data_IF_281052992955
#
_entry.id   IF_281052992955
#
_cell.length_a   1.000
_cell.length_b   1.000
_cell.length_c   1.000
_cell.angle_alpha   90.00
_cell.angle_beta   90.00
_cell.angle_gamma   90.00
#
_symmetry.space_group_name_H-M   'P 1'
#
loop_
_entity.id
_entity.type
_entity.pdbx_description
1 polymer ?
#
# COMPACT_ATOMS: atom_id res chain seq x y z
N UNK A 1 -30.53 20.27 61.89
CA UNK A 1 -30.40 21.52 60.08
C UNK A 1 -29.36 21.83 59.65
N UNK A 2 -29.34 21.03 58.84
CA UNK A 2 -28.54 21.29 57.03
C UNK A 2 -27.05 21.34 57.01
N UNK A 3 -26.21 20.42 57.20
CA UNK A 3 -24.95 20.56 56.57
C UNK A 3 -24.49 21.89 55.40
N UNK A 4 -23.58 22.54 55.56
CA UNK A 4 -23.10 23.47 54.09
C UNK A 4 -22.43 22.39 53.08
N UNK A 5 -22.85 21.96 52.52
CA UNK A 5 -22.29 21.40 51.46
C UNK A 5 -21.39 22.06 50.85
N UNK A 6 -19.94 21.13 50.66
CA UNK A 6 -19.00 22.37 50.15
C UNK A 6 -18.84 21.58 48.62
N UNK A 7 -19.39 22.41 47.56
CA UNK A 7 -19.03 22.37 46.25
C UNK A 7 -17.72 21.92 45.71
N UNK A 8 -17.40 21.08 45.91
CA UNK A 8 -16.19 20.46 44.96
C UNK A 8 -16.58 20.43 43.38
N UNK A 9 -16.60 21.34 42.96
CA UNK A 9 -16.58 21.48 41.14
C UNK A 9 -15.62 21.16 40.94
N UNK A 10 -15.30 19.53 40.51
CA UNK A 10 -14.59 19.08 40.10
C UNK A 10 -13.95 19.25 38.61
N UNK A 11 -13.08 20.13 38.24
CA UNK A 11 -12.66 20.20 37.47
C UNK A 11 -12.02 18.98 36.30
N UNK A 12 -12.37 18.32 35.72
CA UNK A 12 -12.63 17.46 34.99
C UNK A 12 -10.85 17.86 33.85
N UNK A 13 -9.81 17.61 34.54
CA UNK A 13 -8.67 17.45 33.92
C UNK A 13 -8.72 16.25 33.00
N UNK A 14 -9.16 16.67 31.30
CA UNK A 14 -9.13 15.74 30.62
C UNK A 14 -7.44 14.84 30.29
N UNK A 15 -7.33 14.54 31.08
CA UNK A 15 -5.91 13.64 31.08
C UNK A 15 -6.13 12.76 29.69
N UNK A 16 -5.79 12.88 28.29
CA UNK A 16 -5.62 12.09 27.12
C UNK A 16 -4.68 11.18 27.46
N UNK A 17 -5.25 10.14 27.37
CA UNK A 17 -5.01 8.60 27.48
C UNK A 17 -3.36 8.64 27.03
N UNK A 18 -2.56 8.05 27.46
CA UNK A 18 -1.13 8.01 26.40
C UNK A 18 -1.48 7.50 25.17
N UNK A 19 -0.60 7.55 23.99
CA UNK A 19 -0.62 6.70 23.17
C UNK A 19 0.91 5.80 23.25
N UNK A 20 -0.11 4.57 23.24
CA UNK A 20 1.51 3.64 23.37
C UNK A 20 1.87 3.22 21.65
N UNK A 21 3.36 3.14 21.56
CA UNK A 21 3.73 2.89 20.17
C UNK A 21 4.40 0.61 20.49
N UNK A 22 3.82 0.02 19.94
CA UNK A 22 5.06 -1.48 20.06
C UNK A 22 4.77 -1.73 18.86
N UNK A 23 6.00 -2.76 18.71
CA UNK A 23 5.56 -3.78 17.90
C UNK A 23 4.67 -4.93 17.89
N UNK A 24 4.37 -5.29 16.75
CA UNK A 24 3.27 -6.49 16.94
C UNK A 24 3.20 -7.45 17.28
N UNK A 25 2.46 -8.06 17.73
CA UNK A 25 2.97 -9.62 18.31
C UNK A 25 1.73 -10.26 17.90
N UNK A 26 2.45 -11.95 17.98
CA UNK A 26 1.10 -12.98 16.95
C UNK A 26 -0.55 -12.70 17.44
N UNK A 27 -0.55 -12.49 19.11
CA UNK A 27 -1.60 -12.50 19.93
C UNK A 27 -2.42 -10.90 19.74
N UNK A 28 -1.69 -10.06 18.73
CA UNK A 28 -2.62 -8.71 17.74
C UNK A 28 -3.67 -9.04 17.05
N UNK A 29 -3.27 -10.72 16.65
CA UNK A 29 -3.71 -11.15 15.37
C UNK A 29 -5.33 -10.87 15.35
N UNK A 30 -6.53 -11.05 16.28
CA UNK A 30 -7.79 -11.01 16.20
C UNK A 30 -8.33 -9.03 16.09
N UNK A 31 -7.66 -8.11 16.95
CA UNK A 31 -7.90 -6.84 16.74
C UNK A 31 -7.54 -6.24 15.41
N UNK A 32 -5.95 -7.04 14.81
CA UNK A 32 -5.82 -6.38 13.30
C UNK A 32 -6.66 -7.06 11.77
N UNK A 33 -7.06 -8.11 12.21
CA UNK A 33 -8.13 -8.35 11.13
C UNK A 33 -9.34 -7.89 11.14
N UNK A 34 -9.84 -7.43 12.59
CA UNK A 34 -11.11 -6.83 12.41
C UNK A 34 -10.97 -5.11 11.86
N UNK A 35 -9.52 -4.65 12.13
CA UNK A 35 -9.14 -3.53 11.68
C UNK A 35 -9.12 -3.87 10.50
N UNK A 36 -8.37 -4.65 10.11
CA UNK A 36 -8.24 -4.51 8.23
C UNK A 36 -9.65 -5.15 7.23
N UNK A 37 -10.60 -5.48 8.26
CA UNK A 37 -11.84 -5.03 7.57
C UNK A 37 -12.56 -4.28 8.01
N UNK A 38 -12.20 -3.23 8.66
CA UNK A 38 -12.72 -1.39 8.92
C UNK A 38 -11.89 -0.83 7.52
N UNK A 39 -11.02 -1.16 6.73
CA UNK A 39 -10.05 -0.87 5.92
C UNK A 39 -10.68 -0.89 4.09
N UNK A 40 -11.55 -2.25 4.60
CA UNK A 40 -12.13 -2.45 2.83
C UNK A 40 -12.91 -1.71 2.20
N UNK A 41 -13.12 -0.63 2.68
CA UNK A 41 -13.88 0.54 2.39
C UNK A 41 -13.02 1.87 0.97
N UNK A 42 -11.30 1.43 1.56
CA UNK A 42 -10.69 2.02 0.48
C UNK A 42 -10.03 1.09 -0.51
N UNK A 43 -10.29 1.43 -1.93
CA UNK A 43 -9.54 0.69 -3.21
C UNK A 43 -8.35 0.24 -3.03
N UNK A 44 -7.50 0.57 -1.98
CA UNK A 44 -6.12 -0.43 -1.29
C UNK A 44 -6.17 -1.20 -1.13
N UNK A 45 -7.52 -2.18 -0.23
CA UNK A 45 -6.95 -3.34 0.52
C UNK A 45 -8.07 -4.41 -0.88
N UNK A 46 -7.26 -4.71 -1.52
CA UNK A 46 -7.88 -5.89 -2.45
C UNK A 46 -7.42 -7.37 -2.62
N UNK A 47 -7.15 -7.36 -0.90
CA UNK A 47 -6.57 -8.43 -0.84
C UNK A 47 -8.08 -9.60 -0.17
N UNK A 48 -7.58 -11.05 -0.21
CA UNK A 48 -8.46 -11.74 0.64
C UNK A 48 -8.55 -11.59 2.17
N UNK A 49 -10.35 -11.30 2.63
CA UNK A 49 -10.06 -11.95 4.57
C UNK A 49 -9.33 -12.72 4.60
N UNK A 50 -8.48 -12.59 6.28
CA UNK A 50 -7.24 -13.48 6.27
C UNK A 50 -7.79 -13.63 7.46
N UNK A 51 -8.30 -15.49 8.45
CA UNK A 51 -8.57 -15.68 9.10
C UNK A 51 -7.44 -15.32 10.35
N UNK A 52 -7.97 -15.34 11.77
CA UNK A 52 -7.01 -14.90 12.66
C UNK A 52 -5.64 -15.99 13.12
N UNK A 53 -5.62 -17.37 12.92
CA UNK A 53 -4.82 -18.12 12.56
C UNK A 53 -3.73 -17.96 11.68
N UNK A 54 -4.28 -17.39 10.88
CA UNK A 54 -3.47 -16.77 9.40
C UNK A 54 -2.92 -15.63 9.59
N UNK A 55 -3.37 -14.44 9.83
CA UNK A 55 -2.93 -13.47 10.58
C UNK A 55 -1.54 -13.50 11.77
N UNK A 56 -2.02 -14.47 12.75
CA UNK A 56 -0.65 -15.06 13.82
C UNK A 56 0.24 -14.92 13.08
N UNK A 57 -0.07 -16.02 11.92
CA UNK A 57 1.83 -16.53 11.60
C UNK A 57 2.11 -16.02 10.78
N UNK A 58 1.63 -14.58 10.14
CA UNK A 58 1.86 -14.14 9.26
C UNK A 58 2.63 -12.93 10.03
N UNK A 59 2.75 -12.47 11.07
CA UNK A 59 2.57 -11.69 12.18
C UNK A 59 4.13 -12.22 12.78
N UNK A 60 3.96 -13.32 13.19
CA UNK A 60 5.02 -14.47 13.63
C UNK A 60 6.30 -13.97 12.68
N UNK A 61 6.30 -14.48 11.44
CA UNK A 61 7.03 -14.66 10.33
C UNK A 61 7.85 -12.68 10.14
N UNK A 62 6.68 -11.92 9.97
CA UNK A 62 6.71 -10.77 9.60
C UNK A 62 8.34 -10.23 11.15
N UNK A 63 7.85 -10.65 12.29
CA UNK A 63 8.79 -10.51 13.42
C UNK A 63 9.89 -10.45 13.57
N UNK A 64 10.21 -11.90 12.18
CA UNK A 64 11.33 -12.63 12.34
C UNK A 64 12.49 -11.87 10.83
N UNK A 65 11.92 -10.80 10.09
CA UNK A 65 12.54 -10.21 9.10
C UNK A 65 13.07 -9.22 9.44
N UNK A 66 14.35 -8.71 9.54
CA UNK A 66 15.28 -7.52 9.96
C UNK A 66 14.74 -6.42 8.87
N UNK A 67 14.20 -6.31 7.65
CA UNK A 67 13.92 -5.89 7.04
C UNK A 67 12.43 -5.01 7.05
N UNK A 68 11.48 -5.65 7.97
CA UNK A 68 10.41 -5.47 8.16
C UNK A 68 9.74 -5.31 9.50
N UNK A 69 8.79 -4.12 9.73
CA UNK A 69 8.92 -4.14 11.42
C UNK A 69 6.90 -3.50 11.01
N UNK A 70 6.10 -4.17 11.53
CA UNK A 70 4.94 -3.74 12.26
C UNK A 70 4.77 -3.26 13.49
N UNK A 71 4.12 -1.62 13.35
CA UNK A 71 3.81 -1.40 14.67
C UNK A 71 2.49 -1.39 14.96
N UNK A 72 2.19 -0.99 16.00
CA UNK A 72 0.76 -0.60 16.55
C UNK A 72 0.80 0.29 17.51
N UNK A 73 -0.06 1.04 17.35
CA UNK A 73 -0.37 2.46 18.77
C UNK A 73 -1.54 1.66 19.29
N UNK A 74 -1.52 1.74 20.66
CA UNK A 74 -2.99 1.42 21.81
C UNK A 74 -2.90 2.51 22.46
N UNK A 75 -4.06 2.72 22.78
CA UNK A 75 -4.71 3.70 23.87
C UNK A 75 -5.66 2.72 24.83
N UNK A 76 -5.29 2.99 26.37
CA UNK A 76 -6.05 2.07 27.21
C UNK A 76 -6.52 0.43 27.05
N UNK A 77 -5.11 -0.12 26.56
CA UNK A 77 -5.33 -1.43 26.19
C UNK A 77 -5.98 -1.92 24.92
N UNK A 78 -6.24 -0.92 24.09
CA UNK A 78 -6.89 -0.99 22.80
C UNK A 78 -6.15 -0.64 21.89
N UNK A 79 -5.25 -1.49 20.64
CA UNK A 79 -5.22 -1.36 19.57
C UNK A 79 -6.20 -0.40 18.81
N UNK A 80 -5.16 0.87 18.49
CA UNK A 80 -5.92 1.82 17.67
C UNK A 80 -5.94 2.28 16.43
N UNK A 81 -4.26 1.81 15.93
CA UNK A 81 -3.75 2.58 14.68
C UNK A 81 -2.66 1.07 14.77
N UNK A 82 -2.42 0.86 12.98
CA UNK A 82 -1.07 0.13 12.59
C UNK A 82 -0.59 0.89 11.36
N UNK A 83 0.81 0.34 11.59
CA UNK A 83 1.12 1.03 10.17
C UNK A 83 2.72 -0.28 9.86
N UNK A 84 2.83 -0.67 8.51
CA UNK A 84 3.61 -1.88 7.92
C UNK A 84 5.10 -0.75 7.86
N UNK A 85 5.97 -0.97 7.82
CA UNK A 85 7.29 -0.28 8.16
C UNK A 85 8.11 -1.77 7.23
N UNK A 86 8.68 -1.31 5.60
CA UNK A 86 9.20 -2.04 5.12
C UNK A 86 10.90 -0.89 4.38
N UNK A 87 11.85 -1.42 5.07
CA UNK A 87 13.45 -1.04 4.32
C UNK A 87 13.43 -1.73 2.89
N UNK A 88 13.35 -0.90 1.97
CA UNK A 88 14.05 -1.06 0.47
C UNK A 88 14.99 -0.01 -0.10
N UNK A 89 15.52 -0.37 -1.00
CA UNK A 89 15.97 0.15 -1.80
C UNK A 89 15.29 1.01 -2.58
N UNK A 90 16.15 2.68 -2.90
CA UNK A 90 15.49 3.64 -3.61
C UNK A 90 15.21 3.44 -5.12
N UNK A 91 16.25 2.37 -5.70
CA UNK A 91 16.81 2.24 -6.83
C UNK A 91 17.69 1.55 -6.96
N UNK A 92 17.71 0.61 -8.20
CA UNK A 92 18.39 -0.74 -8.43
C UNK A 92 19.92 -0.15 -8.06
N UNK A 93 20.50 0.95 -8.87
CA UNK A 93 21.55 1.25 -9.15
C UNK A 93 22.22 2.36 -7.91
N UNK A 94 21.12 2.65 -6.72
CA UNK A 94 21.75 3.62 -5.59
C UNK A 94 21.79 2.41 -4.22
N UNK A 95 23.27 2.85 -3.68
CA UNK A 95 23.04 2.34 -2.19
C UNK A 95 22.37 2.65 -1.09
N UNK A 96 21.49 4.06 -1.10
CA UNK A 96 20.47 4.71 -0.17
C UNK A 96 19.03 3.29 0.02
N UNK A 97 19.01 3.68 0.96
CA UNK A 97 17.71 3.26 1.36
C UNK A 97 16.42 3.87 1.76
N UNK A 98 15.82 3.39 1.65
CA UNK A 98 13.98 4.31 2.19
C UNK A 98 13.17 3.07 3.33
N UNK A 99 12.83 3.54 4.07
CA UNK A 99 11.41 3.24 4.75
C UNK A 99 10.65 3.42 4.45
N UNK A 100 9.68 2.44 3.66
CA UNK A 100 7.95 2.83 3.23
C UNK A 100 7.46 2.38 4.55
N UNK A 101 6.67 3.22 4.66
CA UNK A 101 5.15 2.80 5.17
C UNK A 101 4.05 2.79 4.12
N UNK A 102 3.52 1.03 4.64
CA UNK A 102 2.09 0.88 3.83
C UNK A 102 1.65 0.53 5.19
N UNK A 103 -0.01 0.17 5.11
CA UNK A 103 -0.77 -0.04 5.31
C UNK A 103 -1.12 1.17 6.75
N UNK A 104 -0.99 2.21 6.89
CA UNK A 104 -1.03 3.03 7.81
C UNK A 104 -2.41 3.24 7.89
N UNK A 105 -3.15 2.70 9.00
CA UNK A 105 -4.69 2.97 9.29
C UNK A 105 -4.64 3.26 10.82
N UNK A 106 -5.67 4.45 11.06
CA UNK A 106 -5.96 4.65 12.35
C UNK A 106 -7.63 4.56 12.26
N UNK A 107 -8.68 3.98 13.65
CA UNK A 107 -9.87 3.75 13.51
C UNK A 107 -10.38 4.88 13.35
N UNK A 108 -11.27 5.01 13.05
CA UNK A 108 -11.88 6.40 13.00
C UNK A 108 -12.27 7.62 14.13
N UNK A 109 -12.77 6.81 15.24
CA UNK A 109 -13.23 7.46 16.67
C UNK A 109 -11.43 7.97 17.16
N UNK A 110 -10.48 7.13 17.37
CA UNK A 110 -8.99 7.96 17.15
C UNK A 110 -8.01 8.54 16.25
N UNK A 111 -8.98 9.13 15.18
CA UNK A 111 -8.13 9.32 14.33
C UNK A 111 -8.12 11.77 14.95
N UNK A 112 -7.43 12.08 14.69
CA UNK A 112 -7.23 13.40 15.05
C UNK A 112 -6.87 14.13 16.63
N UNK A 113 -6.15 12.21 17.29
CA UNK A 113 -5.78 11.87 18.25
C UNK A 113 -4.65 12.60 18.79
N UNK A 114 -3.82 12.69 17.19
CA UNK A 114 -2.06 12.26 17.50
C UNK A 114 -1.48 11.09 17.15
N UNK A 115 -2.30 9.58 16.80
CA UNK A 115 -1.95 8.48 16.66
C UNK A 115 -1.30 8.31 15.20
N UNK A 116 -1.91 8.78 14.38
CA UNK A 116 -1.00 8.65 12.82
C UNK A 116 0.72 9.40 12.66
N UNK A 117 0.64 10.42 13.82
CA UNK A 117 1.99 11.18 14.03
C UNK A 117 2.89 10.19 14.66
N UNK A 118 1.95 9.66 15.82
CA UNK A 118 3.04 8.77 16.53
C UNK A 118 3.71 7.90 15.73
N UNK A 119 2.75 6.48 14.74
CA UNK A 119 3.12 5.49 14.12
C UNK A 119 4.08 6.45 13.27
N UNK A 120 3.89 7.06 12.87
CA UNK A 120 5.02 8.07 11.57
C UNK A 120 6.24 8.55 12.08
N UNK A 121 6.15 8.48 13.55
CA UNK A 121 7.78 9.06 14.12
C UNK A 121 8.04 7.85 14.35
N UNK A 122 7.21 6.83 14.92
CA UNK A 122 7.90 5.13 14.88
C UNK A 122 8.93 5.21 13.71
N UNK A 123 8.04 5.45 12.79
CA UNK A 123 8.69 5.40 11.38
C UNK A 123 10.28 5.71 11.21
N UNK A 124 9.70 7.20 11.56
CA UNK A 124 11.46 7.37 11.28
C UNK A 124 12.80 7.87 12.28
N UNK A 125 12.07 6.85 13.92
CA UNK A 125 12.89 6.88 14.12
C UNK A 125 13.89 5.60 13.57
N UNK A 126 13.09 4.43 13.09
CA UNK A 126 13.20 2.86 12.39
C UNK A 126 14.08 3.30 10.98
N UNK A 127 13.71 4.82 10.50
CA UNK A 127 14.80 5.26 9.51
C UNK A 127 15.88 5.59 10.19
N UNK A 128 16.04 6.49 10.90
CA UNK A 128 17.71 6.41 11.49
C UNK A 128 18.28 5.18 11.81
N UNK A 129 17.31 4.55 12.35
CA UNK A 129 17.81 3.04 13.30
C UNK A 129 18.50 1.99 11.64
N UNK A 130 18.16 2.57 11.00
CA UNK A 130 18.39 1.85 9.27
C UNK A 130 19.41 2.60 8.63
N UNK A 131 19.94 3.62 8.92
CA UNK A 131 20.62 4.53 8.29
C UNK A 131 20.14 4.78 6.69
N UNK A 132 18.45 4.77 6.92
CA UNK A 132 17.66 5.06 5.72
C UNK A 132 17.20 6.81 5.80
N UNK A 133 17.79 7.78 4.56
CA UNK A 133 17.25 8.99 5.00
C UNK A 133 16.38 9.61 4.21
N UNK A 134 15.35 8.49 4.03
CA UNK A 134 14.19 8.63 3.14
C UNK A 134 12.78 8.49 4.54
N UNK A 135 11.79 8.48 4.23
CA UNK A 135 10.57 7.51 4.29
C UNK A 135 9.49 7.80 3.25
N UNK A 136 8.96 7.01 2.54
CA UNK A 136 7.91 6.79 1.72
C UNK A 136 6.30 6.52 2.15
N UNK A 137 5.39 6.98 2.18
CA UNK A 137 4.18 6.50 2.82
C UNK A 137 3.04 6.18 1.21
N UNK A 138 2.53 5.03 1.41
CA UNK A 138 1.78 4.73 0.18
C UNK A 138 0.36 4.83 1.45
N UNK A 139 -1.19 5.46 0.73
CA UNK A 139 -1.97 5.61 1.04
C UNK A 139 -2.65 5.51 -0.21
N UNK A 140 -4.28 5.27 0.51
CA UNK A 140 -5.40 5.41 -1.14
C UNK A 140 -5.08 6.91 -1.54
N UNK A 141 -4.86 6.81 -2.99
CA UNK A 141 -5.10 8.09 -3.86
C UNK A 141 -6.77 8.87 -3.87
N UNK A 142 -7.63 8.12 -3.28
CA UNK A 142 -9.10 8.83 -2.95
C UNK A 142 -9.24 9.09 -1.63
N UNK A 143 -8.87 8.56 -1.23
CA UNK A 143 -8.54 9.47 0.47
C UNK A 143 -7.81 10.79 0.40
N UNK A 144 -8.52 11.97 0.66
CA UNK A 144 -8.07 12.85 1.02
C UNK A 144 -7.47 13.67 2.13
N UNK A 145 -7.85 12.87 2.95
CA UNK A 145 -7.88 12.95 4.40
C UNK A 145 -6.39 12.86 4.68
N UNK A 146 -6.53 11.49 4.26
CA UNK A 146 -4.82 10.85 4.27
C UNK A 146 -3.91 11.63 3.47
N UNK A 147 -3.71 11.51 2.49
CA UNK A 147 -3.39 12.75 1.45
C UNK A 147 -2.61 13.85 2.19
N UNK A 148 -3.87 14.90 2.38
CA UNK A 148 -3.45 16.13 3.42
C UNK A 148 -2.72 16.22 4.59
N UNK A 149 -2.81 14.59 5.34
CA UNK A 149 -2.26 14.67 6.39
C UNK A 149 -0.94 14.52 6.23
N UNK A 150 -0.31 13.91 5.20
CA UNK A 150 0.75 13.22 4.43
C UNK A 150 1.61 14.63 3.91
N UNK A 151 0.65 15.19 3.24
CA UNK A 151 1.82 16.48 3.24
C UNK A 151 1.41 17.83 3.67
N UNK A 152 0.93 17.48 4.98
CA UNK A 152 1.41 18.25 5.93
C UNK A 152 2.43 18.23 7.08
N UNK A 153 2.93 16.75 7.19
CA UNK A 153 4.04 16.01 7.46
C UNK A 153 5.41 16.88 6.38
N UNK A 154 5.35 16.80 5.26
CA UNK A 154 6.34 17.14 4.24
C UNK A 154 6.31 16.51 3.67
N UNK A 155 5.60 14.96 3.19
CA UNK A 155 5.42 14.33 1.82
C UNK A 155 4.94 14.63 0.81
N UNK A 156 5.84 14.58 -0.46
CA UNK A 156 5.19 14.87 -1.65
C UNK A 156 5.00 13.85 -2.85
N UNK A 157 4.14 13.84 -3.41
CA UNK A 157 4.00 13.10 -4.04
C UNK A 157 5.11 12.51 -5.05
N UNK A 158 5.45 10.97 -4.59
CA UNK A 158 6.91 10.46 -5.41
C UNK A 158 6.52 9.47 -6.57
N UNK A 159 5.41 9.00 -6.92
CA UNK A 159 4.45 8.15 -7.84
C UNK A 159 3.45 7.55 -7.62
N UNK A 160 2.77 6.50 -8.60
CA UNK A 160 2.00 6.17 -8.38
C UNK A 160 2.13 4.30 -8.72
N UNK A 161 1.30 3.83 -7.42
CA UNK A 161 1.75 2.11 -7.30
C UNK A 161 -0.15 1.75 -8.36
N UNK A 162 -0.05 0.75 -9.00
CA UNK A 162 -1.32 -0.21 -9.55
C UNK A 162 -1.06 -1.02 -9.14
N UNK A 163 -2.41 -1.53 -8.86
CA UNK A 163 -2.51 -3.45 -8.77
C UNK A 163 -3.66 -3.81 -9.62
N UNK A 164 -3.11 -5.19 -9.76
CA UNK A 164 -4.07 -6.29 -10.62
C UNK A 164 -3.41 -7.70 -10.37
N UNK A 165 -4.91 -8.92 -9.81
CA UNK A 165 -4.18 -9.89 -10.23
C UNK A 165 -3.68 -10.24 -11.55
N UNK A 166 -2.66 -11.16 -10.85
CA UNK A 166 -1.73 -11.60 -12.07
C UNK A 166 -2.19 -12.81 -12.89
N UNK A 167 -3.47 -12.96 -12.71
CA UNK A 167 -4.05 -13.99 -13.75
C UNK A 167 -5.10 -12.76 -14.91
N UNK A 168 -5.39 -11.79 -13.94
CA UNK A 168 -6.00 -11.09 -14.81
C UNK A 168 -4.89 -10.05 -15.91
N UNK A 169 -3.75 -9.93 -15.11
CA UNK A 169 -2.60 -9.27 -15.72
C UNK A 169 -2.52 -9.97 -17.43
N UNK A 170 -2.41 -11.68 -17.22
CA UNK A 170 -1.66 -12.28 -18.07
C UNK A 170 -2.59 -12.36 -18.88
N UNK A 171 -4.25 -12.74 -18.83
CA UNK A 171 -5.31 -12.63 -19.52
C UNK A 171 -5.32 -11.39 -20.31
N UNK A 172 -4.87 -9.78 -19.79
CA UNK A 172 -5.04 -8.94 -20.77
C UNK A 172 -4.21 -8.83 -21.46
N UNK A 173 -3.12 -9.27 -21.17
CA UNK A 173 -1.95 -9.34 -21.58
C UNK A 173 -1.56 -9.92 -23.21
N UNK A 174 -2.05 -11.46 -23.22
CA UNK A 174 -2.64 -12.45 -23.96
C UNK A 174 -3.46 -11.72 -25.09
N UNK A 175 -4.57 -10.87 -24.77
CA UNK A 175 -5.07 -10.06 -25.52
C UNK A 175 -5.11 -9.15 -25.99
N UNK A 176 -4.09 -8.44 -25.91
CA UNK A 176 -3.60 -7.07 -26.34
C UNK A 176 -2.18 -7.57 -27.39
N UNK A 177 -1.29 -8.60 -27.01
CA UNK A 177 -0.54 -9.82 -27.82
C UNK A 177 -1.19 -10.51 -28.29
N UNK A 178 -2.08 -10.03 -29.40
CA UNK A 178 -2.43 -11.00 -31.09
C UNK A 178 -1.15 -10.34 -31.63
N UNK A 179 0.29 -10.99 -31.39
CA UNK A 179 1.17 -11.40 -32.67
C UNK A 179 0.31 -11.29 -33.54
N UNK A 180 0.63 -10.35 -34.85
CA UNK A 180 0.18 -10.68 -35.97
C UNK A 180 0.40 -12.05 -36.45
N UNK A 181 -0.46 -13.04 -37.15
CA UNK A 181 -0.44 -14.44 -36.77
C UNK A 181 0.95 -15.11 -37.86
N UNK A 182 1.65 -15.81 -37.76
CA UNK A 182 2.33 -16.57 -38.56
C UNK A 182 1.18 -16.37 -40.42
N UNK A 183 0.21 -16.95 -39.92
CA UNK A 183 -1.02 -16.76 -40.87
C UNK A 183 -1.16 -15.25 -41.70
N UNK A 184 -1.10 -14.04 -40.54
CA UNK A 184 -1.27 -13.03 -41.07
C UNK A 184 -0.02 -12.19 -42.26
N UNK A 185 1.09 -12.92 -41.33
CA UNK A 185 2.44 -13.11 -42.19
C UNK A 185 2.85 -13.31 -43.32
N UNK A 186 2.64 -14.81 -43.24
CA UNK A 186 2.21 -15.58 -44.65
C UNK A 186 1.53 -14.90 -45.51
N UNK A 187 0.23 -14.50 -45.59
CA UNK A 187 -1.04 -14.11 -46.50
C UNK A 187 -0.73 -12.62 -46.64
N UNK A 188 0.15 -11.90 -45.84
CA UNK A 188 0.67 -10.43 -46.21
C UNK A 188 2.03 -10.54 -47.26
N UNK A 189 2.94 -11.68 -47.17
CA UNK A 189 4.23 -12.24 -48.09
C UNK A 189 3.17 -12.79 -49.43
N UNK A 190 2.02 -13.62 -49.01
CA UNK A 190 1.44 -14.06 -50.83
C UNK A 190 0.85 -13.13 -51.15
N UNK A 191 0.22 -12.18 -50.61
CA UNK A 191 -0.33 -10.78 -51.52
C UNK A 191 0.77 -10.11 -52.05
N UNK A 192 1.79 -9.83 -51.27
CA UNK A 192 2.82 -9.16 -51.88
C UNK A 192 3.71 -9.85 -53.37
N UNK A 193 3.59 -11.40 -53.42
CA UNK A 193 4.14 -12.00 -54.33
C UNK A 193 3.38 -12.29 -55.69
N UNK A 194 2.14 -12.22 -54.94
CA UNK A 194 1.32 -12.60 -55.95
C UNK A 194 0.71 -11.03 -56.75
N UNK A 195 0.96 -10.07 -56.34
CA UNK A 195 0.76 -8.68 -56.50
C UNK A 195 2.38 -8.26 -57.86
N UNK A 196 3.08 -8.79 -57.07
CA UNK A 196 4.83 -8.91 -57.84
C UNK A 196 4.63 -9.44 -59.43
N UNK A 197 3.84 -10.65 -59.32
CA UNK A 197 4.03 -11.67 -60.45
C UNK A 197 2.71 -10.91 -61.19
N UNK A 198 1.41 -10.68 -61.16
CA UNK A 198 0.68 -9.77 -61.54
C UNK A 198 0.86 -8.94 -62.47
N UNK A 199 1.86 -8.00 -61.75
CA UNK A 199 2.35 -6.34 -62.41
C UNK A 199 3.51 -7.08 -63.56
N UNK A 200 4.12 -7.71 -62.71
CA UNK A 200 5.29 -9.08 -64.28
C UNK A 200 4.60 -8.86 -65.38
N UNK A 201 3.07 -9.53 -65.21
CA UNK A 201 2.58 -9.81 -66.65
C UNK A 201 1.59 -9.14 -67.41
N UNK A 202 1.25 -8.31 -66.83
CA UNK A 202 0.68 -7.19 -67.39
C UNK A 202 1.87 -6.57 -67.92
N UNK A 203 3.24 -5.89 -67.55
CA UNK A 203 4.26 -5.31 -68.19
C UNK A 203 4.87 -5.90 -69.73
N UNK A 204 4.88 -7.56 -69.55
CA UNK A 204 5.26 -8.49 -70.11
C UNK A 204 3.95 -8.57 -71.52
N UNK A 205 3.03 -7.90 -71.26
CA UNK A 205 1.43 -7.86 -72.47
C UNK A 205 1.79 -6.73 -73.41
N UNK A 206 1.92 -5.81 -72.92
CA UNK A 206 2.06 -4.34 -73.20
C UNK A 206 3.23 -3.69 -74.25
N UNK A 207 4.42 -4.98 -74.27
CA UNK A 207 6.00 -5.04 -74.78
C UNK A 207 6.16 -6.02 -76.24
N UNK A 208 4.68 -6.31 -76.65
CA UNK A 208 4.27 -7.00 -77.86
C UNK A 208 3.29 -6.55 -78.77
#
# INVERSE_FOLDING_TARGET
MHALGDRHTGEVCLMRSPIHVRDAVPADAGPLVEMWHEQIDDDTNRFSATDEDTAGRCIARFALDPEERLVVAEVDGQIVGVAQLSREAVSPIHEETTVRVSHLFVRESNRRRGVGRVLLSAAAAWADEKESTHVLATVSASSRDANRFLARLGLGQVGNVRGVPVGAMRERLDQLGSRPSLRGQVAAVRRRTLRRRQASARAARDDG
#
